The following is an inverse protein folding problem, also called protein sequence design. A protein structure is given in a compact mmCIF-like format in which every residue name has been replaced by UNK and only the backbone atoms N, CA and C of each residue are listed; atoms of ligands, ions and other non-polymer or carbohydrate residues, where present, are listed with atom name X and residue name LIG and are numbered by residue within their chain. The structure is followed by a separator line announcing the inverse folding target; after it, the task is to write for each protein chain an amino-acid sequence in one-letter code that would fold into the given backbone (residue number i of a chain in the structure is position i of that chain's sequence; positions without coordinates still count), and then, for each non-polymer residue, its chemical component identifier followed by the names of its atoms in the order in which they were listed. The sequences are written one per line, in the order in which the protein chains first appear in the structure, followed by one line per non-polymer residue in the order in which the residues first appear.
data_IF_798848440293
#
_entry.id   IF_798848440293
#
_cell.length_a   1.000
_cell.length_b   1.000
_cell.length_c   1.000
_cell.angle_alpha   90.00
_cell.angle_beta   90.00
_cell.angle_gamma   90.00
#
_symmetry.space_group_name_H-M   'P 1'
#
loop_
_entity.id
_entity.type
_entity.pdbx_description
1 polymer ?
#
# COMPACT_ATOMS: atom_id res chain seq x y z
N UNK A 1 -52.10 5.31 14.03
CA UNK A 1 -50.38 5.61 14.25
C UNK A 1 -50.00 3.90 14.12
N UNK A 2 -49.25 3.99 12.85
CA UNK A 2 -48.56 2.55 12.64
C UNK A 2 -47.47 2.64 12.94
N UNK A 3 -46.67 1.67 13.49
CA UNK A 3 -45.51 1.53 13.87
C UNK A 3 -44.54 1.64 12.58
N UNK A 4 -43.83 2.38 12.33
CA UNK A 4 -42.82 2.59 11.46
C UNK A 4 -41.99 1.73 12.21
N UNK A 5 -41.74 0.14 12.22
CA UNK A 5 -40.38 -0.30 12.13
C UNK A 5 -39.52 0.26 11.29
N UNK A 6 -38.64 0.85 12.04
CA UNK A 6 -37.16 0.84 10.94
C UNK A 6 -36.64 -0.31 10.70
N UNK A 7 -36.74 -0.09 9.13
CA UNK A 7 -36.29 -1.44 8.68
C UNK A 7 -34.64 -1.46 9.21
N UNK A 8 -33.94 -2.63 9.57
CA UNK A 8 -32.82 -2.49 10.22
C UNK A 8 -31.86 -2.55 9.31
N UNK A 9 -30.82 -1.71 8.82
CA UNK A 9 -30.10 -1.64 8.03
C UNK A 9 -29.02 -2.56 7.44
N UNK A 10 -29.01 -3.27 6.19
CA UNK A 10 -27.93 -4.49 6.20
C UNK A 10 -26.56 -4.04 5.16
N UNK A 11 -25.24 -4.07 5.63
CA UNK A 11 -24.29 -4.09 4.70
C UNK A 11 -23.93 -5.87 3.99
N UNK A 12 -24.60 -6.75 4.45
CA UNK A 12 -24.47 -7.83 3.33
C UNK A 12 -24.95 -8.22 2.24
N UNK A 13 -24.31 -9.01 1.09
CA UNK A 13 -24.95 -9.56 0.23
C UNK A 13 -24.47 -10.59 -0.77
N UNK A 14 -24.52 -11.04 -1.22
CA UNK A 14 -23.88 -12.48 -1.93
C UNK A 14 -22.69 -11.96 -2.72
N UNK A 15 -23.46 -10.41 -3.80
CA UNK A 15 -22.24 -10.39 -4.45
C UNK A 15 -22.07 -9.12 -4.42
N UNK A 16 -20.62 -8.49 -3.86
CA UNK A 16 -20.29 -6.98 -3.59
C UNK A 16 -19.18 -6.79 -3.85
N UNK A 17 -18.65 -5.96 -4.70
CA UNK A 17 -17.10 -5.58 -5.44
C UNK A 17 -17.00 -4.46 -5.35
N UNK A 18 -16.14 -3.43 -4.55
CA UNK A 18 -15.73 -1.92 -4.86
C UNK A 18 -14.32 -2.10 -5.59
N UNK A 19 -14.45 -1.16 -6.88
CA UNK A 19 -12.73 -1.09 -7.44
C UNK A 19 -12.05 -0.01 -6.44
N UNK A 20 -10.80 -0.24 -6.47
CA UNK A 20 -9.32 0.46 -5.77
C UNK A 20 -9.41 1.56 -5.73
N UNK A 21 -9.36 2.39 -5.32
CA UNK A 21 -9.02 4.33 -4.94
C UNK A 21 -7.73 4.46 -4.96
N UNK A 22 -7.10 3.89 -4.81
CA UNK A 22 -5.59 4.16 -4.90
C UNK A 22 -5.04 3.32 -5.95
N UNK A 23 -4.41 3.49 -7.09
CA UNK A 23 -3.79 3.14 -7.97
C UNK A 23 -2.59 3.31 -8.43
N UNK A 24 -1.23 2.98 -7.58
CA UNK A 24 -0.45 3.17 -7.61
C UNK A 24 0.38 2.37 -8.87
N UNK A 25 1.31 3.09 -9.85
CA UNK A 25 1.56 2.34 -11.16
C UNK A 25 2.89 1.48 -10.91
N UNK A 26 3.71 0.32 -11.51
CA UNK A 26 4.62 0.14 -11.41
C UNK A 26 6.08 1.04 -11.03
N UNK A 27 6.64 1.10 -9.95
CA UNK A 27 7.60 1.48 -9.51
C UNK A 27 9.62 1.24 -10.47
N UNK A 28 9.77 2.33 -11.29
CA UNK A 28 10.83 2.07 -11.74
C UNK A 28 12.02 2.30 -11.04
N UNK A 29 13.15 1.15 -10.88
CA UNK A 29 14.49 1.88 -10.56
C UNK A 29 15.96 2.39 -11.63
N UNK A 30 16.31 3.37 -10.98
CA UNK A 30 17.20 3.91 -11.84
C UNK A 30 18.34 4.31 -11.17
N UNK A 31 19.76 4.30 -11.57
CA UNK A 31 20.96 5.04 -11.10
C UNK A 31 21.12 5.77 -11.21
N UNK A 32 21.61 6.90 -10.22
CA UNK A 32 21.46 8.77 -10.38
C UNK A 32 22.96 9.17 -9.58
N UNK A 33 23.60 10.16 -9.94
CA UNK A 33 24.70 10.77 -9.71
C UNK A 33 24.82 11.69 -9.36
N UNK A 34 24.93 12.14 -7.74
CA UNK A 34 25.09 13.26 -7.09
C UNK A 34 25.58 14.54 -7.71
N UNK A 35 26.96 14.49 -8.69
CA UNK A 35 27.20 15.79 -9.71
C UNK A 35 26.41 16.28 -10.73
N UNK A 36 25.40 15.22 -11.07
CA UNK A 36 24.88 15.27 -11.94
C UNK A 36 23.31 14.90 -12.10
N UNK A 37 22.30 16.23 -11.46
CA UNK A 37 21.11 15.64 -10.71
C UNK A 37 19.80 15.49 -11.66
N UNK A 38 20.29 15.76 -12.91
CA UNK A 38 19.44 15.53 -14.00
C UNK A 38 19.80 14.37 -14.76
N UNK A 39 20.69 13.85 -14.46
CA UNK A 39 21.43 12.28 -15.49
C UNK A 39 20.98 10.86 -14.48
N UNK A 40 20.31 10.24 -14.97
CA UNK A 40 20.02 8.49 -14.53
C UNK A 40 20.01 8.36 -15.28
N UNK A 41 20.30 6.68 -15.01
CA UNK A 41 20.20 5.11 -16.46
C UNK A 41 19.41 4.48 -15.42
N UNK A 42 18.48 3.56 -16.47
CA UNK A 42 17.79 2.11 -15.98
C UNK A 42 18.82 1.36 -14.88
N UNK A 43 18.51 0.77 -13.67
CA UNK A 43 18.92 -0.73 -13.12
C UNK A 43 18.64 -1.94 -13.57
N UNK A 44 19.31 -2.51 -14.47
CA UNK A 44 19.35 -3.35 -15.29
C UNK A 44 18.97 -4.93 -14.03
N UNK A 45 17.99 -5.99 -14.93
CA UNK A 45 18.12 -7.17 -13.84
C UNK A 45 19.28 -8.21 -14.66
N UNK A 46 19.82 -8.84 -14.33
CA UNK A 46 20.70 -9.50 -14.88
C UNK A 46 20.89 -10.56 -14.02
N UNK A 47 21.34 -11.80 -14.71
CA UNK A 47 21.70 -13.11 -13.83
C UNK A 47 22.99 -13.34 -13.60
N UNK A 48 23.35 -14.46 -12.52
CA UNK A 48 24.56 -14.40 -11.81
C UNK A 48 24.86 -15.75 -11.60
N UNK A 49 25.62 -16.61 -11.55
CA UNK A 49 25.79 -18.05 -10.80
C UNK A 49 26.39 -17.53 -9.74
N UNK A 50 26.01 -18.28 -8.51
CA UNK A 50 26.31 -18.54 -7.48
C UNK A 50 26.36 -19.96 -6.47
N UNK A 51 27.54 -19.75 -6.14
CA UNK A 51 27.71 -21.20 -5.55
C UNK A 51 27.97 -21.21 -4.03
N UNK A 52 26.76 -21.87 -3.55
CA UNK A 52 26.20 -21.93 -1.25
C UNK A 52 27.05 -22.81 -1.54
N UNK A 53 26.63 -23.57 -0.46
CA UNK A 53 26.77 -24.89 0.47
C UNK A 53 24.53 -24.87 0.70
N UNK A 54 24.83 -26.54 0.52
CA UNK A 54 23.26 -26.47 0.85
C UNK A 54 23.10 -26.60 3.02
N UNK A 55 22.16 -25.52 3.29
CA UNK A 55 22.13 -25.44 5.33
C UNK A 55 20.34 -25.39 5.25
N UNK A 56 19.33 -26.15 4.28
CA UNK A 56 18.28 -26.49 4.68
C UNK A 56 18.44 -27.40 5.72
N UNK A 57 17.21 -27.46 6.77
CA UNK A 57 17.28 -28.34 7.85
C UNK A 57 16.48 -29.47 7.51
N UNK A 58 16.86 -30.28 7.28
CA UNK A 58 16.93 -32.00 6.63
C UNK A 58 16.86 -32.43 4.86
N UNK A 59 18.11 -31.17 4.13
CA UNK A 59 18.70 -32.02 3.62
C UNK A 59 19.50 -33.60 3.30
N UNK A 60 19.17 -33.75 1.67
CA UNK A 60 20.09 -35.11 2.12
C UNK A 60 21.97 -34.85 1.49
N UNK A 61 21.53 -33.63 1.48
CA UNK A 61 23.29 -33.41 0.83
C UNK A 61 23.97 -32.36 1.90
N UNK A 62 23.66 -32.37 3.32
CA UNK A 62 24.22 -31.11 4.30
C UNK A 62 25.82 -30.64 3.55
N UNK A 63 26.16 -29.47 3.53
CA UNK A 63 27.54 -28.71 3.71
C UNK A 63 27.98 -29.03 2.45
N UNK A 64 27.09 -29.97 1.60
CA UNK A 64 27.38 -29.88 0.03
C UNK A 64 27.52 -28.68 -0.79
N UNK A 65 28.30 -28.38 -1.92
CA UNK A 65 27.98 -27.58 -3.26
C UNK A 65 26.67 -27.35 -3.75
N UNK A 66 26.04 -25.75 -3.99
CA UNK A 66 24.50 -26.24 -4.51
C UNK A 66 24.86 -24.94 -5.25
N UNK A 67 25.37 -25.16 -6.53
CA UNK A 67 25.55 -23.95 -7.62
C UNK A 67 23.91 -23.66 -7.80
N UNK A 68 23.54 -22.20 -8.20
CA UNK A 68 22.37 -22.06 -8.68
C UNK A 68 22.66 -20.83 -9.70
N UNK A 69 21.91 -20.55 -10.16
CA UNK A 69 21.13 -18.99 -10.92
C UNK A 69 20.42 -17.96 -10.31
N UNK A 70 20.90 -17.15 -10.46
CA UNK A 70 19.54 -16.00 -9.39
C UNK A 70 20.07 -14.58 -10.05
N UNK A 71 18.75 -14.15 -10.61
CA UNK A 71 19.24 -12.79 -11.08
C UNK A 71 19.46 -11.66 -9.81
N UNK A 72 20.01 -10.55 -10.16
CA UNK A 72 20.59 -9.37 -9.20
C UNK A 72 20.48 -8.44 -10.05
N UNK A 73 20.38 -7.10 -9.17
CA UNK A 73 20.02 -6.04 -9.71
C UNK A 73 20.91 -5.12 -8.50
N UNK A 74 21.66 -3.79 -9.08
CA UNK A 74 22.88 -3.40 -8.68
C UNK A 74 23.00 -2.01 -8.80
N UNK A 75 23.01 -1.22 -8.15
CA UNK A 75 23.32 0.34 -8.24
C UNK A 75 24.96 0.19 -9.24
N UNK A 76 23.99 0.79 -10.50
CA UNK A 76 25.40 0.75 -11.76
C UNK A 76 27.10 1.15 -11.95
N UNK A 77 27.87 1.24 -12.74
CA UNK A 77 28.84 2.07 -12.31
C UNK A 77 28.74 3.78 -12.66
N UNK A 78 29.84 4.07 -11.81
CA UNK A 78 29.81 5.58 -12.05
C UNK A 78 28.10 6.27 -11.60
N UNK A 79 27.31 5.22 -10.71
CA UNK A 79 26.56 5.98 -9.68
C UNK A 79 26.80 6.03 -8.71
N UNK A 80 25.95 6.56 -7.71
CA UNK A 80 26.49 7.07 -6.60
C UNK A 80 24.84 7.02 -5.56
N UNK A 81 24.01 7.29 -6.14
CA UNK A 81 22.43 7.04 -6.00
C UNK A 81 21.78 6.58 -6.57
N UNK A 82 20.55 6.03 -6.09
CA UNK A 82 19.09 5.34 -6.46
C UNK A 82 18.06 6.17 -6.48
N UNK A 83 17.02 6.23 -7.28
CA UNK A 83 15.77 6.24 -7.25
C UNK A 83 15.15 5.83 -7.56
N UNK A 84 13.87 5.27 -6.80
CA UNK A 84 12.96 4.87 -6.94
C UNK A 84 11.46 5.91 -7.52
N UNK A 85 10.46 5.53 -8.65
CA UNK A 85 9.75 6.64 -8.85
C UNK A 85 8.71 5.97 -9.77
N UNK A 86 7.09 6.59 -9.18
CA UNK A 86 5.77 5.62 -9.68
C UNK A 86 4.88 6.85 -9.88
N UNK A 87 4.21 7.22 -10.56
CA UNK A 87 2.82 7.81 -10.58
C UNK A 87 1.50 7.14 -9.53
N UNK A 88 0.99 7.66 -8.93
CA UNK A 88 -0.12 7.21 -8.52
C UNK A 88 -1.99 8.11 -8.44
N UNK A 89 -2.92 7.37 -9.15
CA UNK A 89 -4.10 7.67 -9.26
C UNK A 89 -4.42 7.96 -8.11
N UNK A 90 -5.54 8.36 -7.68
CA UNK A 90 -6.46 8.60 -6.79
C UNK A 90 -7.99 8.46 -6.77
N UNK A 91 -8.68 7.99 -6.41
CA UNK A 91 -9.76 7.74 -7.55
C UNK A 91 -11.19 7.30 -6.50
N UNK A 92 -12.21 8.00 -6.52
CA UNK A 92 -12.99 8.18 -5.40
C UNK A 92 -14.14 6.34 -5.62
N UNK A 93 -13.53 5.14 -5.92
CA UNK A 93 -14.50 4.52 -5.85
C UNK A 93 -14.66 3.77 -5.05
N UNK A 94 -14.45 4.56 -4.01
CA UNK A 94 -15.07 3.70 -2.17
C UNK A 94 -16.51 4.38 -2.63
N UNK A 95 -17.11 5.22 -2.61
CA UNK A 95 -18.12 6.08 -2.56
C UNK A 95 -19.48 4.88 -3.43
N UNK A 96 -19.01 4.17 -4.21
CA UNK A 96 -20.30 2.99 -4.19
C UNK A 96 -19.78 2.05 -4.80
N UNK A 97 -20.16 0.93 -4.48
CA UNK A 97 -19.86 -0.65 -4.70
C UNK A 97 -19.90 -0.32 -6.36
N UNK A 98 -18.93 -1.17 -6.91
CA UNK A 98 -18.58 -1.13 -8.68
C UNK A 98 -19.55 -2.56 -9.12
N UNK A 99 -20.27 -3.62 -8.13
CA UNK A 99 -20.73 -4.29 -8.46
C UNK A 99 -21.63 -4.37 -6.71
N UNK A 100 -22.90 -4.71 -6.43
CA UNK A 100 -23.51 -5.28 -5.79
C UNK A 100 -24.94 -5.97 -6.15
N UNK A 101 -25.52 -7.16 -5.45
CA UNK A 101 -26.36 -8.14 -5.59
C UNK A 101 -28.09 -7.28 -5.09
N UNK A 102 -27.73 -6.20 -4.13
CA UNK A 102 -29.05 -6.19 -3.48
C UNK A 102 -29.06 -4.22 -3.87
N UNK A 103 -29.65 -3.82 -3.99
CA UNK A 103 -29.80 -2.43 -4.01
C UNK A 103 -30.17 -1.70 -3.02
N UNK A 104 -30.96 -1.87 -1.80
CA UNK A 104 -31.24 -1.43 -0.73
C UNK A 104 -29.38 -1.15 0.29
N UNK A 105 -28.89 -2.34 0.01
CA UNK A 105 -27.00 -2.85 0.69
C UNK A 105 -26.11 -1.92 0.02
N UNK A 106 -26.47 -1.49 -1.49
CA UNK A 106 -26.18 -0.69 -2.30
C UNK A 106 -25.92 0.86 -1.78
N UNK A 107 -26.88 1.16 -1.49
CA UNK A 107 -27.56 2.54 -0.99
C UNK A 107 -27.11 2.96 0.69
N UNK A 108 -26.97 1.51 1.21
CA UNK A 108 -26.40 1.29 2.44
C UNK A 108 -25.07 1.94 2.60
N UNK A 109 -24.82 0.90 1.62
CA UNK A 109 -22.96 1.96 1.06
C UNK A 109 -22.82 3.61 0.90
N UNK A 110 -23.35 3.72 0.39
CA UNK A 110 -23.25 4.87 0.12
C UNK A 110 -23.50 6.14 0.68
N UNK A 111 -24.54 5.46 1.72
CA UNK A 111 -25.01 6.00 3.10
C UNK A 111 -24.37 7.01 4.01
N UNK A 112 -23.59 5.45 4.17
CA UNK A 112 -22.20 5.43 5.21
C UNK A 112 -21.03 5.89 4.80
N UNK A 113 -20.63 5.74 3.33
CA UNK A 113 -19.39 6.72 3.11
C UNK A 113 -19.84 8.07 2.85
N UNK A 114 -20.98 8.42 2.58
CA UNK A 114 -20.97 9.61 2.72
C UNK A 114 -21.25 10.48 3.90
N UNK A 115 -21.62 10.05 4.97
CA UNK A 115 -21.42 9.74 6.41
C UNK A 115 -20.25 10.31 7.15
N UNK A 116 -19.49 9.54 6.45
CA UNK A 116 -17.84 9.07 6.73
C UNK A 116 -17.30 9.97 6.32
N UNK A 117 -17.90 10.67 4.98
CA UNK A 117 -16.51 11.90 4.34
C UNK A 117 -17.39 13.27 4.72
N UNK A 118 -18.75 13.59 5.12
CA UNK A 118 -19.19 15.05 5.91
C UNK A 118 -18.28 15.09 7.30
N UNK A 119 -18.16 13.36 7.78
CA UNK A 119 -17.08 13.93 9.07
C UNK A 119 -15.44 14.21 9.31
N UNK A 120 -14.99 13.92 7.77
CA UNK A 120 -14.30 14.52 7.40
C UNK A 120 -12.99 13.26 7.57
N UNK A 121 -13.81 12.26 7.57
CA UNK A 121 -12.86 10.81 7.23
C UNK A 121 -12.15 10.63 6.46
N UNK A 122 -12.43 10.99 5.29
CA UNK A 122 -11.08 10.66 4.28
C UNK A 122 -10.03 12.08 3.77
N UNK A 123 -10.51 13.06 4.68
CA UNK A 123 -8.92 13.97 5.54
C UNK A 123 -8.12 12.95 6.26
N UNK A 124 -8.82 12.02 7.31
CA UNK A 124 -8.18 11.25 7.86
C UNK A 124 -7.14 10.50 7.38
N UNK A 125 -7.77 9.27 6.41
CA UNK A 125 -7.21 8.54 5.43
C UNK A 125 -6.29 9.37 4.54
N UNK A 126 -6.06 10.43 4.16
CA UNK A 126 -5.95 10.87 3.04
C UNK A 126 -4.24 11.59 4.07
N UNK A 127 -3.98 11.64 5.34
CA UNK A 127 -3.27 11.70 5.96
C UNK A 127 -2.39 10.37 6.43
N UNK A 128 -2.86 9.37 6.57
CA UNK A 128 -2.57 8.40 6.57
C UNK A 128 -1.99 7.80 5.63
N UNK A 129 -2.60 7.93 4.91
CA UNK A 129 -1.83 7.69 3.00
C UNK A 129 -0.53 8.35 2.99
N UNK A 130 -0.54 9.78 2.91
CA UNK A 130 0.59 10.75 3.20
C UNK A 130 1.50 10.15 3.89
N UNK A 131 1.37 9.84 5.11
CA UNK A 131 2.33 9.13 6.58
C UNK A 131 3.43 8.61 5.68
N UNK A 132 2.50 7.28 4.98
CA UNK A 132 3.62 5.95 4.15
C UNK A 132 3.76 6.68 3.16
N UNK A 133 3.38 7.66 2.22
CA UNK A 133 4.00 7.87 0.68
C UNK A 133 5.56 8.66 2.22
N UNK A 134 5.35 9.62 2.53
CA UNK A 134 6.11 10.62 3.10
C UNK A 134 7.50 9.64 3.82
N UNK A 135 7.32 8.71 4.52
CA UNK A 135 8.35 7.71 5.11
C UNK A 135 8.68 6.81 4.39
N UNK A 136 8.65 7.04 3.25
CA UNK A 136 9.40 5.63 1.84
C UNK A 136 8.81 4.18 2.39
N UNK A 137 7.74 3.93 2.97
CA UNK A 137 7.64 2.48 3.35
C UNK A 137 7.67 1.73 2.29
N UNK A 138 7.40 2.21 0.61
CA UNK A 138 7.20 1.77 -0.61
C UNK A 138 8.61 1.19 -0.76
N UNK A 139 9.73 1.91 -0.08
CA UNK A 139 10.95 1.42 -1.03
C UNK A 139 11.24 -0.56 -0.38
N UNK A 140 10.12 -0.24 0.76
CA UNK A 140 10.79 -1.90 1.40
C UNK A 140 12.03 -2.05 1.87
N UNK A 141 12.63 -3.11 1.51
CA UNK A 141 13.80 -3.13 2.33
C UNK A 141 15.09 -2.25 1.57
N UNK A 142 15.30 -1.86 0.89
CA UNK A 142 15.57 -0.71 -0.07
C UNK A 142 15.59 0.77 0.86
N UNK A 143 14.43 1.07 1.60
CA UNK A 143 15.05 2.06 2.56
C UNK A 143 15.56 1.64 3.79
N UNK A 144 16.05 -0.11 4.28
CA UNK A 144 17.69 0.47 5.33
C UNK A 144 18.51 -0.10 4.71
N UNK A 145 18.48 0.11 3.45
CA UNK A 145 19.97 0.54 2.52
C UNK A 145 20.97 1.83 2.70
N UNK A 146 20.59 2.67 3.25
CA UNK A 146 20.96 4.17 3.10
C UNK A 146 20.38 4.81 4.36
N UNK A 147 21.21 5.83 5.07
CA UNK A 147 20.64 6.77 5.87
C UNK A 147 20.70 7.86 5.08
N UNK A 148 20.81 8.99 3.71
CA UNK A 148 20.72 10.06 3.85
C UNK A 148 19.75 9.08 2.25
N UNK A 149 18.44 9.61 2.48
CA UNK A 149 17.70 9.91 1.46
C UNK A 149 16.39 10.85 1.63
N UNK A 150 15.60 11.01 0.69
CA UNK A 150 14.75 11.71 0.31
C UNK A 150 13.33 11.13 -0.64
N UNK A 151 12.11 11.51 0.29
CA UNK A 151 10.53 11.40 -0.75
C UNK A 151 10.64 12.67 -1.26
N UNK A 152 10.43 12.51 -2.43
CA UNK A 152 10.06 13.83 -3.62
C UNK A 152 8.25 13.38 -3.76
N UNK A 153 7.08 14.45 -3.37
CA UNK A 153 6.19 14.05 -3.79
C UNK A 153 5.56 15.77 -4.56
N UNK A 154 5.33 15.38 -5.83
CA UNK A 154 4.81 16.42 -6.76
C UNK A 154 2.80 16.07 -6.83
N UNK A 155 2.59 17.34 -7.19
CA UNK A 155 0.81 17.83 -7.15
C UNK A 155 0.65 18.75 -7.55
N UNK A 156 -0.54 19.00 -8.22
CA UNK A 156 -1.00 20.03 -8.67
C UNK A 156 0.26 21.03 -9.13
N UNK A 157 0.95 21.34 -9.73
CA UNK A 157 2.00 21.72 -10.22
C UNK A 157 2.96 22.13 -8.94
N UNK A 158 2.68 21.77 -7.70
CA UNK A 158 3.04 21.82 -6.83
C UNK A 158 4.11 20.90 -6.18
N UNK A 159 5.58 21.27 -5.47
CA UNK A 159 6.30 19.79 -4.77
C UNK A 159 6.61 19.54 -3.39
N UNK A 160 6.90 19.05 -2.94
CA UNK A 160 7.19 18.39 -1.51
C UNK A 160 8.27 17.58 -1.01
N UNK A 161 9.69 18.12 -0.28
CA UNK A 161 10.09 17.32 -0.43
C UNK A 161 10.75 16.86 1.11
N UNK A 162 10.34 15.72 1.74
CA UNK A 162 10.44 14.98 2.52
C UNK A 162 11.66 13.98 3.29
N UNK A 163 12.29 14.54 4.79
CA UNK A 163 13.32 13.42 5.02
C UNK A 163 12.35 12.27 5.81
N UNK A 164 12.41 11.38 5.05
CA UNK A 164 11.68 10.28 5.58
C UNK A 164 12.58 9.19 6.80
N UNK A 165 13.53 9.72 7.34
CA UNK A 165 13.95 9.25 8.60
C UNK A 165 13.77 9.91 10.07
N UNK A 166 12.95 10.98 9.65
CA UNK A 166 12.37 11.84 10.69
C UNK A 166 10.50 11.34 10.71
N UNK A 167 10.13 10.38 10.05
CA UNK A 167 8.87 9.94 10.34
C UNK A 167 8.88 8.09 10.41
N UNK A 168 8.08 7.54 11.64
CA UNK A 168 7.93 6.44 12.68
C UNK A 168 7.52 5.43 11.16
N UNK A 169 8.08 4.48 11.08
CA UNK A 169 6.88 3.33 10.40
C UNK A 169 6.34 2.79 11.31
N UNK A 170 6.47 2.60 12.52
CA UNK A 170 5.11 1.99 13.80
C UNK A 170 4.07 2.52 13.77
N UNK A 171 4.70 3.87 13.95
CA UNK A 171 3.09 4.69 14.83
C UNK A 171 2.81 6.00 13.58
N UNK A 172 1.37 6.13 13.12
CA UNK A 172 0.70 7.24 12.09
C UNK A 172 1.40 8.44 12.76
N UNK A 173 2.15 9.31 12.00
CA UNK A 173 3.09 10.79 12.31
C UNK A 173 1.75 11.49 12.47
N UNK A 174 1.44 12.47 13.17
CA UNK A 174 0.71 13.57 13.65
C UNK A 174 0.95 14.73 12.23
N UNK A 175 0.14 15.77 11.76
CA UNK A 175 0.38 16.77 10.98
C UNK A 175 1.77 17.44 11.41
N UNK A 176 2.36 17.90 12.66
CA UNK A 176 3.87 18.26 12.93
C UNK A 176 4.59 17.61 12.91
N UNK A 177 4.46 16.37 12.57
CA UNK A 177 5.64 15.25 12.59
C UNK A 177 5.78 15.44 10.71
N UNK A 178 4.82 15.57 10.05
CA UNK A 178 4.83 15.60 8.65
C UNK A 178 5.09 17.10 8.11
N UNK A 179 5.17 18.18 8.64
CA UNK A 179 5.71 19.09 8.66
C UNK A 179 7.14 19.34 8.81
N UNK A 180 7.25 19.10 10.48
CA UNK A 180 9.18 18.87 10.85
C UNK A 180 9.81 17.54 9.78
N UNK A 181 9.35 16.67 8.89
CA UNK A 181 9.71 16.05 8.28
C UNK A 181 9.86 16.68 6.72
N UNK A 182 9.22 17.78 6.70
CA UNK A 182 9.63 18.38 5.01
C UNK A 182 11.02 19.13 5.33
N UNK A 183 11.66 18.93 3.58
CA UNK A 183 12.80 19.68 3.82
C UNK A 183 12.81 20.98 2.77
N UNK A 184 11.57 21.15 2.38
CA UNK A 184 11.68 22.70 1.51
C UNK A 184 10.32 23.39 2.16
N UNK A 185 10.32 24.68 2.11
CA UNK A 185 9.50 25.79 2.83
C UNK A 185 10.04 25.74 3.65
N UNK A 186 9.49 26.97 4.80
CA UNK A 186 9.89 26.90 6.14
C UNK A 186 7.94 26.97 6.31
N UNK A 187 7.12 26.83 5.60
CA UNK A 187 5.82 26.34 5.79
C UNK A 187 5.48 25.51 4.21
N UNK A 188 5.54 24.14 4.68
CA UNK A 188 5.84 22.89 3.50
C UNK A 188 4.12 23.18 3.34
N UNK A 189 3.30 23.12 1.93
CA UNK A 189 2.07 23.02 1.68
C UNK A 189 1.30 21.35 2.16
N UNK A 190 1.26 21.14 3.25
CA UNK A 190 1.01 19.39 3.78
C UNK A 190 -0.28 19.46 3.70
N UNK A 191 -0.90 20.81 4.45
CA UNK A 191 -2.78 20.57 4.31
C UNK A 191 -3.21 20.25 3.01
N UNK A 192 -2.69 21.26 2.24
CA UNK A 192 -2.91 21.25 0.65
C UNK A 192 -2.48 19.54 0.32
N UNK A 193 -1.55 19.04 0.18
CA UNK A 193 -1.91 17.84 -0.19
C UNK A 193 -2.21 16.62 0.46
N UNK A 194 -3.03 16.65 1.91
CA UNK A 194 -3.43 15.91 2.51
C UNK A 194 -5.10 16.43 1.77
N UNK A 195 -5.40 17.52 1.39
CA UNK A 195 -6.61 18.00 0.84
C UNK A 195 -6.51 17.76 -0.33
N UNK A 196 -5.85 17.87 -1.10
CA UNK A 196 -5.82 17.23 -3.18
C UNK A 196 -5.81 15.68 -2.93
N UNK A 197 -5.15 15.08 -2.03
CA UNK A 197 -5.98 13.63 -1.83
C UNK A 197 -7.23 12.91 -1.49
N UNK A 198 -7.54 14.06 -0.20
CA UNK A 198 -8.83 13.80 0.17
C UNK A 198 -9.82 14.16 -0.76
N UNK A 199 -9.90 15.02 -1.73
CA UNK A 199 -10.12 15.28 -2.47
C UNK A 199 -10.69 14.54 -3.59
N UNK A 200 -9.40 13.74 -3.71
CA UNK A 200 -9.57 12.07 -4.91
C UNK A 200 -10.31 11.21 -4.42
N UNK A 201 -10.23 10.91 -3.03
CA UNK A 201 -11.18 10.13 -3.02
C UNK A 201 -12.21 10.23 -2.14
N UNK A 202 -13.26 11.61 -2.14
CA UNK A 202 -14.19 12.03 -1.77
C UNK A 202 -14.99 12.00 -2.99
N UNK A 203 -14.46 12.66 -3.99
CA UNK A 203 -15.47 13.64 -4.57
C UNK A 203 -15.07 13.01 -6.60
N UNK A 204 -16.24 13.07 -7.06
CA UNK A 204 -16.09 12.32 -8.30
C UNK A 204 -15.99 14.10 -9.64
N UNK A 205 -14.34 13.94 -10.26
CA UNK A 205 -14.36 15.31 -10.74
C UNK A 205 -13.51 15.20 -12.22
N UNK A 206 -13.99 15.71 -12.61
CA UNK A 206 -13.57 16.19 -14.50
C UNK A 206 -11.62 16.06 -14.02
N UNK A 207 -11.14 16.65 -13.44
CA UNK A 207 -9.41 16.54 -13.30
C UNK A 207 -9.23 15.42 -12.35
N UNK A 208 -8.59 14.12 -12.63
CA UNK A 208 -7.97 13.49 -12.38
C UNK A 208 -6.83 14.27 -11.00
N UNK A 209 -6.59 13.55 -10.15
CA UNK A 209 -6.02 13.23 -8.89
C UNK A 209 -4.85 12.29 -9.21
N UNK A 210 -3.93 13.24 -9.29
CA UNK A 210 -2.61 12.62 -9.47
C UNK A 210 -1.21 13.14 -8.75
N UNK A 211 -0.52 11.64 -8.14
CA UNK A 211 0.81 11.76 -7.43
C UNK A 211 1.94 11.26 -7.94
N UNK A 212 3.02 11.96 -8.64
CA UNK A 212 4.33 11.59 -8.63
C UNK A 212 5.07 11.45 -7.53
N UNK A 213 5.52 10.32 -7.12
CA UNK A 213 6.33 10.01 -5.80
C UNK A 213 7.82 9.14 -6.20
N UNK A 214 8.68 9.92 -6.09
CA UNK A 214 10.22 9.61 -5.84
C UNK A 214 10.92 9.18 -4.88
N UNK A 215 11.61 8.39 -4.31
CA UNK A 215 12.65 8.31 -3.45
C UNK A 215 13.64 8.22 -3.95
N UNK A 216 14.66 8.55 -3.59
CA UNK A 216 16.28 8.75 -3.97
C UNK A 216 16.77 8.42 -2.25
N UNK A 217 17.56 7.94 -2.76
CA UNK A 217 18.64 7.48 -1.76
C UNK A 217 20.47 7.16 -2.10
N UNK A 218 21.46 7.69 -1.21
CA UNK A 218 22.64 7.63 -1.74
C UNK A 218 23.18 6.15 -1.40
N UNK A 219 23.17 5.29 -2.37
CA UNK A 219 24.08 3.88 -2.34
C UNK A 219 25.35 4.15 -3.46
N UNK A 220 26.20 3.18 -2.68
CA UNK A 220 26.75 3.08 -3.64
C UNK A 220 27.22 2.59 -4.70
N UNK A 221 28.11 2.83 -5.89
CA UNK A 221 28.57 1.75 -7.13
C UNK A 221 28.00 0.25 -6.32
N UNK A 222 27.48 -0.35 -7.37
CA UNK A 222 27.89 -2.06 -6.92
C UNK A 222 26.80 -3.01 -5.62
N UNK A 223 26.35 -1.76 -4.85
CA UNK A 223 25.62 -1.87 -4.03
C UNK A 223 24.56 -2.68 -5.05
N UNK A 224 23.65 -3.89 -4.19
CA UNK A 224 22.65 -4.53 -4.38
C UNK A 224 21.09 -4.19 -4.07
N UNK A 225 20.33 -3.39 -5.17
CA UNK A 225 18.97 -3.03 -4.72
C UNK A 225 18.15 -4.56 -4.71
N UNK A 226 16.42 -4.10 -4.33
CA UNK A 226 15.62 -5.42 -3.89
C UNK A 226 14.39 -4.60 -4.66
N UNK A 227 14.22 -5.51 -5.97
CA UNK A 227 12.78 -5.42 -7.00
C UNK A 227 11.69 -6.43 -6.16
N UNK A 228 10.69 -6.10 -6.62
CA UNK A 228 9.65 -7.05 -6.19
C UNK A 228 10.51 -8.49 -6.71
N UNK A 229 10.12 -9.53 -6.22
CA UNK A 229 9.96 -10.91 -6.78
C UNK A 229 9.24 -11.95 -7.29
N UNK A 230 8.93 -12.01 -8.33
CA UNK A 230 8.29 -12.79 -9.29
C UNK A 230 7.78 -14.00 -8.32
N UNK A 231 7.01 -14.38 -8.17
CA UNK A 231 6.21 -16.01 -8.51
C UNK A 231 6.08 -17.19 -9.94
N UNK A 232 7.30 -17.56 -10.06
CA UNK A 232 7.20 -18.48 -10.87
C UNK A 232 6.33 -19.81 -10.72
N UNK A 233 4.82 -20.21 -11.11
CA UNK A 233 4.07 -21.33 -11.19
C UNK A 233 5.13 -22.68 -11.29
N UNK A 234 4.78 -23.80 -10.53
CA UNK A 234 5.36 -25.07 -10.97
C UNK A 234 6.34 -25.65 -12.58
N UNK A 235 5.72 -25.25 -13.11
CA UNK A 235 6.19 -25.90 -14.60
C UNK A 235 7.54 -25.03 -15.30
N UNK A 236 7.15 -23.55 -14.83
CA UNK A 236 8.18 -23.15 -15.27
C UNK A 236 9.81 -22.75 -14.29
N UNK A 237 9.62 -24.12 -13.12
CA UNK A 237 10.52 -23.77 -12.12
C UNK A 237 12.39 -24.51 -12.97
N UNK A 238 12.13 -25.43 -13.35
CA UNK A 238 13.12 -26.43 -13.67
C UNK A 238 14.25 -25.57 -14.51
N UNK A 239 13.64 -24.83 -14.86
CA UNK A 239 14.80 -24.11 -15.72
C UNK A 239 15.18 -22.71 -15.12
N UNK A 240 14.51 -21.80 -14.68
CA UNK A 240 14.40 -20.31 -14.23
C UNK A 240 15.78 -20.47 -13.45
N UNK A 241 15.96 -18.91 -13.20
CA UNK A 241 16.72 -18.84 -11.96
C UNK A 241 15.95 -18.95 -11.11
N UNK A 242 17.06 -19.66 -9.69
CA UNK A 242 15.93 -19.72 -8.40
C UNK A 242 15.36 -18.79 -7.19
N UNK A 243 15.87 -16.94 -8.10
CA UNK A 243 15.15 -15.86 -7.83
C UNK A 243 15.50 -15.16 -9.01
N UNK A 244 13.92 -14.49 -9.58
CA UNK A 244 13.34 -13.76 -10.90
C UNK A 244 13.15 -13.00 -9.84
N UNK A 245 13.25 -11.65 -10.57
CA UNK A 245 13.26 -10.18 -10.30
C UNK A 245 11.73 -9.55 -11.35
N UNK A 246 10.93 -8.66 -10.85
CA UNK A 246 10.34 -7.76 -11.59
C UNK A 246 11.16 -6.95 -12.18
N UNK A 247 10.84 -7.15 -13.53
CA UNK A 247 11.22 -5.89 -14.50
C UNK A 247 10.31 -5.71 -15.76
N UNK A 248 10.55 -4.84 -16.61
CA UNK A 248 9.89 -3.97 -17.17
C UNK A 248 10.96 -3.80 -18.67
N UNK A 249 10.50 -4.42 -19.60
CA UNK A 249 11.67 -3.96 -20.93
C UNK A 249 11.81 -2.60 -21.29
N UNK A 250 12.75 -2.16 -21.52
CA UNK A 250 13.21 -1.00 -22.16
C UNK A 250 13.76 -1.06 -23.30
N UNK A 251 13.86 0.08 -24.03
CA UNK A 251 15.44 0.27 -24.99
C UNK A 251 15.88 1.51 -24.35
N UNK A 252 17.14 1.71 -24.59
CA UNK A 252 17.99 2.52 -23.85
C UNK A 252 19.35 2.85 -24.96
N UNK A 253 19.41 3.49 -25.39
CA UNK A 253 21.04 4.05 -26.44
C UNK A 253 21.07 2.76 -27.55
N UNK A 254 19.85 2.46 -28.00
CA UNK A 254 19.82 1.26 -28.99
C UNK A 254 19.83 -0.29 -28.09
N UNK A 255 19.73 -0.32 -26.85
CA UNK A 255 20.22 -1.89 -26.15
C UNK A 255 18.69 -1.98 -25.90
N UNK A 256 18.35 -2.73 -25.54
CA UNK A 256 16.76 -4.11 -24.71
C UNK A 256 17.55 -3.69 -23.64
N UNK A 257 17.06 -3.82 -22.38
CA UNK A 257 17.34 -3.73 -21.06
C UNK A 257 16.22 -4.22 -20.10
N UNK A 258 16.30 -5.29 -19.59
CA UNK A 258 15.26 -5.28 -18.51
C UNK A 258 15.66 -4.63 -17.54
N UNK A 259 14.78 -3.41 -17.09
CA UNK A 259 15.09 -2.60 -16.21
C UNK A 259 13.99 -3.19 -14.91
N UNK A 260 14.77 -2.60 -14.00
CA UNK A 260 14.03 -3.79 -12.29
C UNK A 260 12.59 -2.78 -11.74
N UNK A 261 11.98 -3.47 -11.62
CA UNK A 261 10.85 -2.41 -10.76
C UNK A 261 10.19 -3.22 -9.90
N UNK A 262 9.17 -2.40 -8.87
CA UNK A 262 8.34 -2.66 -7.84
C UNK A 262 7.06 -2.62 -8.84
N UNK A 263 6.37 -4.29 -7.95
CA UNK A 263 5.44 -4.25 -8.14
C UNK A 263 4.39 -3.28 -7.36
N UNK A 264 3.36 -2.67 -8.29
CA UNK A 264 2.16 -2.03 -8.12
C UNK A 264 1.37 -2.69 -6.61
N UNK A 265 1.08 -3.55 -6.61
CA UNK A 265 0.44 -4.14 -5.05
C UNK A 265 1.14 -4.04 -4.51
N UNK A 266 2.56 -4.25 -4.14
CA UNK A 266 3.62 -4.28 -3.24
C UNK A 266 3.71 -2.51 -2.57
N UNK A 267 3.71 -1.85 -3.92
CA UNK A 267 3.65 -0.18 -3.13
C UNK A 267 2.57 -0.19 -2.59
N UNK A 268 1.01 -0.79 -3.21
CA UNK A 268 0.20 -0.37 -2.77
C UNK A 268 -0.29 -0.97 -1.16
N UNK A 269 0.59 -2.09 -1.35
CA UNK A 269 0.32 -2.70 0.43
C UNK A 269 1.57 -1.94 1.34
N UNK A 270 2.32 -1.12 0.57
CA UNK A 270 3.05 -0.42 1.92
C UNK A 270 2.31 0.89 2.29
N UNK A 271 1.37 1.58 1.47
CA UNK A 271 0.39 2.66 1.36
C UNK A 271 -0.23 2.36 2.18
N UNK A 272 -1.70 1.42 1.65
CA UNK A 272 -2.47 0.88 2.93
C UNK A 272 -1.78 0.11 4.58
N UNK A 273 -0.45 0.56 5.53
CA UNK A 273 -0.47 0.05 6.25
C UNK A 273 -0.77 1.17 7.35
N UNK A 274 -2.17 1.05 7.59
CA UNK A 274 -2.85 2.60 8.41
C UNK A 274 -3.80 1.75 9.11
N UNK A 275 -3.75 0.29 9.21
CA UNK A 275 -4.45 -0.30 10.20
C UNK A 275 -3.75 0.08 12.11
N UNK A 276 -4.33 0.75 12.36
CA UNK A 276 -3.91 0.60 13.97
C UNK A 276 -4.72 -0.58 15.30
N UNK A 277 -4.46 -1.48 14.72
CA UNK A 277 -4.99 -2.86 15.69
C UNK A 277 -4.31 -2.85 17.29
N UNK A 278 -6.08 -2.59 18.21
CA UNK A 278 -5.71 -2.32 19.78
C UNK A 278 -4.45 -3.50 20.45
N UNK A 279 -3.47 -3.57 21.07
CA UNK A 279 -2.89 -4.11 21.53
C UNK A 279 -1.69 -4.62 20.66
N UNK A 280 -1.27 -4.15 19.31
CA UNK A 280 -0.54 -4.40 18.66
C UNK A 280 0.30 -3.52 18.43
N UNK A 281 1.86 -3.78 18.17
CA UNK A 281 2.34 -2.65 18.13
C UNK A 281 3.55 -2.23 16.61
N UNK A 282 2.20 -1.39 16.58
CA UNK A 282 2.23 -0.18 15.19
C UNK A 282 1.35 -0.86 14.07
N UNK A 283 0.90 0.08 13.35
CA UNK A 283 0.37 -0.26 12.03
C UNK A 283 0.20 -1.59 11.30
N UNK A 284 -0.74 -2.03 10.56
CA UNK A 284 -0.46 -3.15 9.96
C UNK A 284 -1.38 -3.05 8.24
N UNK A 285 -1.03 -3.41 7.47
CA UNK A 285 -1.62 -3.30 5.64
C UNK A 285 -3.46 -3.74 6.43
N UNK A 286 -4.06 -2.88 5.71
CA UNK A 286 -5.14 -3.13 5.67
C UNK A 286 -5.86 -3.29 4.90
N UNK A 287 -6.34 -5.52 5.67
CA UNK A 287 -6.47 -6.17 4.66
C UNK A 287 -8.10 -6.77 5.67
N UNK A 288 -9.17 -7.55 5.04
CA UNK A 288 -9.80 -7.79 5.76
C UNK A 288 -10.42 -8.51 6.85
N UNK A 289 -9.12 -8.82 6.85
CA UNK A 289 -8.76 -10.19 8.47
C UNK A 289 -7.73 -9.61 8.83
N UNK A 290 -7.01 -8.72 9.00
CA UNK A 290 -5.92 -8.01 9.63
C UNK A 290 -4.99 -9.21 9.48
N UNK A 291 -4.67 -9.95 8.35
CA UNK A 291 -3.24 -11.11 7.97
C UNK A 291 -2.11 -10.06 7.65
N UNK A 292 -1.37 -10.74 8.77
CA UNK A 292 0.52 -10.15 8.23
C UNK A 292 1.54 -11.68 7.62
N UNK A 293 1.94 -11.43 6.71
CA UNK A 293 2.49 -11.92 5.76
C UNK A 293 3.88 -13.38 6.23
N UNK A 294 4.52 -12.05 7.39
CA UNK A 294 5.81 -12.39 7.37
C UNK A 294 5.94 -12.68 9.19
N UNK A 295 4.76 -12.90 10.08
CA UNK A 295 4.43 -13.51 11.24
C UNK A 295 3.38 -14.41 11.06
N UNK A 296 2.48 -14.52 10.09
CA UNK A 296 1.27 -15.32 9.79
C UNK A 296 0.11 -15.49 10.75
N UNK A 297 0.01 -14.36 11.27
CA UNK A 297 -0.61 -13.75 12.34
C UNK A 297 -1.96 -13.10 11.92
N UNK A 298 -3.27 -13.68 12.53
CA UNK A 298 -4.15 -12.97 11.90
C UNK A 298 -4.80 -11.88 12.86
N UNK A 299 -4.50 -10.30 13.10
CA UNK A 299 -4.85 -9.61 13.98
C UNK A 299 -6.27 -9.43 14.41
N UNK A 300 -7.06 -9.17 13.24
CA UNK A 300 -8.46 -8.60 13.72
C UNK A 300 -9.32 -9.84 13.71
N UNK A 301 -8.56 -11.28 14.35
CA UNK A 301 -9.71 -12.49 14.87
C UNK A 301 -9.35 -12.77 15.81
N UNK A 302 -9.92 -13.00 16.68
CA UNK A 302 -10.30 -13.79 18.29
C UNK A 302 -10.06 -14.98 18.24
N UNK A 303 -8.54 -15.35 18.50
CA UNK A 303 -8.05 -17.02 18.42
C UNK A 303 -8.73 -17.86 19.80
N UNK A 304 -8.89 -16.68 20.44
CA UNK A 304 -9.26 -17.40 22.26
C UNK A 304 -10.15 -18.60 22.24
N UNK A 305 -10.88 -18.60 21.47
CA UNK A 305 -12.11 -19.62 21.93
C UNK A 305 -11.88 -20.97 20.78
N UNK A 306 -11.16 -21.74 20.67
CA UNK A 306 -10.48 -22.84 20.01
C UNK A 306 -10.79 -23.24 18.75
N UNK A 307 -11.51 -21.94 17.98
CA UNK A 307 -12.02 -22.34 16.53
C UNK A 307 -11.68 -20.32 16.08
N UNK A 308 -11.58 -19.65 14.79
CA UNK A 308 -11.34 -18.32 14.54
C UNK A 308 -12.44 -17.73 15.00
N UNK A 309 -12.70 -16.96 15.92
CA UNK A 309 -13.99 -16.41 16.21
C UNK A 309 -13.83 -14.93 15.69
N UNK A 310 -14.32 -14.73 14.71
CA UNK A 310 -13.95 -13.34 13.80
C UNK A 310 -13.96 -11.72 14.22
N UNK A 311 -14.27 -11.90 15.48
CA UNK A 311 -14.72 -10.48 16.54
C UNK A 311 -14.46 -9.29 15.71
N UNK A 312 -13.48 -8.68 15.19
CA UNK A 312 -13.29 -7.52 14.83
C UNK A 312 -12.89 -7.61 13.54
N UNK A 313 -13.52 -8.31 12.24
CA UNK A 313 -12.44 -8.44 10.77
C UNK A 313 -13.67 -7.62 10.08
N UNK A 314 -13.60 -7.29 9.28
CA UNK A 314 -14.11 -6.33 8.31
C UNK A 314 -15.61 -7.15 7.99
N UNK A 315 -15.55 -8.59 7.89
CA UNK A 315 -17.23 -8.91 7.68
C UNK A 315 -17.92 -9.00 9.09
N UNK A 316 -17.05 -9.07 9.80
CA UNK A 316 -18.18 -8.97 11.43
C UNK A 316 -18.34 -7.51 11.53
N UNK A 317 -17.88 -6.43 10.83
CA UNK A 317 -17.60 -5.40 11.70
C UNK A 317 -19.46 -4.42 10.73
N UNK A 318 -18.85 -5.48 9.25
CA UNK A 318 -20.07 -4.26 7.98
C UNK A 318 -21.85 -5.34 8.77
N UNK A 319 -21.47 -6.58 9.79
CA UNK A 319 -22.79 -7.45 10.07
C UNK A 319 -23.29 -6.85 11.01
N UNK A 320 -23.06 -5.58 11.48
CA UNK A 320 -23.46 -4.83 12.53
C UNK A 320 -23.86 -3.09 11.70
N UNK A 321 -24.14 -3.59 10.97
CA UNK A 321 -24.23 -1.74 10.44
C UNK A 321 -24.80 -0.77 10.70
N UNK A 322 -26.28 -0.70 11.93
CA UNK A 322 -26.31 0.36 12.83
C UNK A 322 -25.48 0.64 13.71
N UNK A 323 -24.52 0.06 14.17
CA UNK A 323 -23.23 0.35 15.02
C UNK A 323 -22.24 1.03 14.11
N UNK A 324 -22.38 0.87 13.18
CA UNK A 324 -21.04 1.68 12.41
C UNK A 324 -21.63 3.16 11.83
N UNK A 325 -22.91 3.31 11.65
CA UNK A 325 -23.96 4.31 11.06
C UNK A 325 -24.47 5.34 12.65
N UNK A 326 -24.48 4.85 13.93
CA UNK A 326 -24.41 5.23 15.14
C UNK A 326 -22.75 5.93 15.57
N UNK A 327 -22.28 5.06 15.23
CA UNK A 327 -20.47 5.48 15.35
C UNK A 327 -20.26 6.61 14.73
N UNK A 328 -20.84 6.90 14.06
CA UNK A 328 -20.28 7.86 12.58
C UNK A 328 -21.01 9.27 12.23
N UNK A 329 -22.44 9.01 13.36
CA UNK A 329 -23.32 10.13 13.46
C UNK A 329 -23.07 10.84 15.26
N UNK A 330 -22.20 10.58 15.87
CA UNK A 330 -22.26 10.45 16.94
C UNK A 330 -20.55 11.05 17.12
N UNK A 331 -19.66 10.72 16.12
CA UNK A 331 -18.58 11.42 16.34
C UNK A 331 -18.69 13.13 15.78
N UNK A 332 -17.83 13.52 16.20
CA UNK A 332 -17.88 15.29 15.95
C UNK A 332 -17.29 15.58 14.78
N UNK A 333 -16.02 14.89 14.85
CA UNK A 333 -15.09 15.32 13.73
C UNK A 333 -14.67 14.04 13.22
N UNK A 334 -13.56 14.08 12.32
CA UNK A 334 -12.60 12.38 12.04
C UNK A 334 -11.94 11.79 13.17
N UNK A 335 -11.54 12.79 14.13
CA UNK A 335 -10.94 12.18 15.03
C UNK A 335 -11.45 11.32 16.12
N UNK A 336 -12.54 11.69 16.35
CA UNK A 336 -13.72 10.73 16.98
C UNK A 336 -14.31 9.77 16.42
N UNK A 337 -14.08 9.57 15.24
CA UNK A 337 -14.58 8.36 14.61
C UNK A 337 -13.90 7.22 15.32
N UNK A 338 -14.63 6.66 15.75
CA UNK A 338 -13.83 4.93 15.70
C UNK A 338 -13.03 4.08 14.77
N UNK A 339 -11.77 3.66 15.52
CA UNK A 339 -10.78 3.42 14.51
C UNK A 339 -11.49 1.65 13.64
N UNK A 340 -11.94 1.34 14.35
CA UNK A 340 -13.17 0.14 13.70
C UNK A 340 -13.93 1.02 12.80
N UNK A 341 -14.56 1.99 12.44
CA UNK A 341 -15.06 2.37 11.05
C UNK A 341 -13.97 2.96 9.93
N UNK A 342 -12.55 3.45 10.33
CA UNK A 342 -12.06 3.69 9.70
C UNK A 342 -10.98 2.78 8.97
N UNK A 343 -10.82 1.21 9.56
CA UNK A 343 -10.34 0.22 8.91
C UNK A 343 -11.39 -0.03 8.32
N UNK A 344 -12.96 -0.45 8.08
CA UNK A 344 -14.04 -0.70 6.90
C UNK A 344 -13.92 0.57 5.93
N UNK A 345 -13.78 1.44 6.32
CA UNK A 345 -13.74 2.68 5.20
C UNK A 345 -12.38 2.45 4.58
N UNK A 346 -11.15 1.46 4.78
CA UNK A 346 -10.25 1.69 4.18
C UNK A 346 -10.04 0.70 3.33
N UNK A 347 -10.80 -0.57 3.97
CA UNK A 347 -11.03 -1.82 3.21
C UNK A 347 -12.08 -1.99 1.85
N UNK A 348 -13.11 -0.47 1.66
CA UNK A 348 -13.59 0.28 0.72
C UNK A 348 -12.15 1.09 -0.11
N UNK A 349 -12.17 1.86 -0.11
CA UNK A 349 -10.39 2.21 -0.35
C UNK A 349 -9.51 1.24 -1.07
N UNK A 350 -9.27 0.17 -0.58
CA UNK A 350 -8.42 -0.93 -0.70
C UNK A 350 -8.86 -1.39 -1.49
N UNK A 351 -10.37 -1.69 -2.26
CA UNK A 351 -10.89 -2.50 -2.89
C UNK A 351 -10.77 -3.88 -2.58
N UNK A 352 -11.93 -4.35 -3.29
CA UNK A 352 -12.08 -6.24 -3.14
C UNK A 352 -12.91 -6.74 -3.81
N UNK A 353 -13.37 -7.89 -3.78
CA UNK A 353 -14.72 -8.84 -3.76
C UNK A 353 -15.11 -9.33 -2.48
N UNK A 354 -15.84 -8.70 -1.81
CA UNK A 354 -17.07 -9.36 -0.67
C UNK A 354 -18.01 -9.30 0.05
N UNK A 355 -17.99 -10.67 -1.46
CA UNK A 355 -19.36 -11.45 -1.48
C UNK A 355 -18.91 -12.21 -0.81
N UNK A 356 -19.91 -13.10 -0.04
CA UNK A 356 -20.63 -14.61 0.10
C UNK A 356 -20.40 -15.44 -0.70
N UNK A 357 -19.41 -16.10 -0.74
CA UNK A 357 -19.46 -17.50 -1.56
C UNK A 357 -20.06 -18.20 -1.02
N UNK A 358 -21.18 -18.10 -2.08
CA UNK A 358 -22.20 -19.17 -2.29
C UNK A 358 -21.29 -21.00 -2.36
N UNK A 359 -22.31 -21.55 -1.56
CA UNK A 359 -22.00 -22.37 -1.42
C UNK A 359 -22.24 -23.42 -3.06
N UNK A 360 -21.64 -24.15 -3.31
CA UNK A 360 -21.69 -24.41 -5.01
C UNK A 360 -23.31 -25.02 -5.31
N UNK A 361 -23.73 -24.28 -5.91
CA UNK A 361 -25.31 -24.51 -6.44
C UNK A 361 -25.17 -25.86 -7.32
N UNK A 362 -25.52 -27.11 -6.20
CA UNK A 362 -25.74 -28.30 -7.08
C UNK A 362 -26.86 -27.88 -8.16
#
# INVERSE_FOLDING_TARGET
MADVKEKKRSLETGMLSFARSLQPSEGLFWGTRSSEPAWKQPIEVFEKGVRGQSSEFKTDKPGKSNPQVVEAAVVPPGCDGVRLGFSMLVLPHSLKPCACGDVDVGNAYQQLVGAYADKGGFRHLARLYLWNIANGRFAWRNRFQADAMKVVVAFDEQQIVFDPTRLSLGKASSLDDLRGAALTNEQPPIEELIAYIEKGLSTEQDKRVVLDVTWHATMREGQEIFPSQEYLRDEKREDAASRVYAKLPRVENGREINQASMHSQKIGAALRHIDEVPGHDGAIAVNPYGGMQETGAVLRADTKRGGLDMAKSFYVLRSNADGLFAAIETASDADTIPGDVHFVIANLVRGGVFGQKGGADT
#
